data_IF_346960485926
#
_entry.id   IF_346960485926
#
_cell.length_a   1.000
_cell.length_b   1.000
_cell.length_c   1.000
_cell.angle_alpha   90.00
_cell.angle_beta   90.00
_cell.angle_gamma   90.00
#
_symmetry.space_group_name_H-M   'P 1'
#
loop_
_entity.id
_entity.type
_entity.pdbx_description
1 polymer ?
#
# COMPACT_ATOMS: atom_id res chain seq x y z
N UNK A 1 -18.23 12.51 13.54
CA UNK A 1 -17.83 11.94 13.09
C UNK A 1 -17.16 11.91 12.72
N UNK A 2 -17.16 11.38 12.26
CA UNK A 2 -16.39 11.11 11.55
C UNK A 2 -15.60 11.35 11.57
N UNK A 3 -15.07 11.28 11.24
CA UNK A 3 -14.18 11.44 10.96
C UNK A 3 -13.29 10.57 11.47
N UNK A 4 -12.79 10.30 12.35
CA UNK A 4 -12.12 9.36 12.13
C UNK A 4 -11.81 8.29 11.42
N UNK A 5 -11.64 8.01 10.67
CA UNK A 5 -11.66 7.34 9.68
C UNK A 5 -10.70 8.20 8.72
N UNK A 6 -10.34 9.27 9.56
CA UNK A 6 -9.44 9.92 8.77
C UNK A 6 -8.07 9.85 9.12
N UNK A 7 -7.64 8.73 9.84
CA UNK A 7 -6.20 8.39 10.18
C UNK A 7 -6.05 7.63 9.39
N UNK A 8 -6.62 7.54 8.25
CA UNK A 8 -5.97 6.37 7.39
C UNK A 8 -6.46 7.03 6.13
N UNK A 9 -4.79 7.46 5.18
CA UNK A 9 -4.80 8.12 3.78
C UNK A 9 -5.46 7.43 2.93
N UNK A 10 -6.08 7.65 1.94
CA UNK A 10 -6.45 7.18 0.79
C UNK A 10 -5.49 6.42 -0.14
N UNK A 11 -4.31 7.72 -0.14
CA UNK A 11 -3.08 7.07 -1.15
C UNK A 11 -1.86 7.28 -0.39
N UNK A 12 -1.55 5.73 -0.17
CA UNK A 12 0.14 5.88 0.84
C UNK A 12 1.05 5.80 -0.38
N UNK A 13 1.99 6.43 0.51
CA UNK A 13 3.43 6.39 -0.18
C UNK A 13 4.73 5.63 0.87
N UNK A 14 5.60 5.31 0.38
CA UNK A 14 6.36 4.29 1.03
C UNK A 14 6.40 4.69 2.48
N UNK A 15 6.66 6.21 2.82
CA UNK A 15 6.79 6.35 4.01
C UNK A 15 5.29 6.03 4.97
N UNK A 16 3.98 6.16 4.55
CA UNK A 16 3.35 5.65 4.78
C UNK A 16 3.17 3.89 5.52
N UNK A 17 3.68 3.33 4.32
CA UNK A 17 3.78 1.77 4.12
C UNK A 17 4.84 1.40 5.49
N UNK A 18 5.71 2.01 5.88
CA UNK A 18 6.92 2.08 7.13
C UNK A 18 5.89 2.31 8.30
N UNK A 19 5.14 3.37 8.34
CA UNK A 19 4.68 3.38 9.53
C UNK A 19 3.01 2.27 9.75
N UNK A 20 3.16 1.80 8.63
CA UNK A 20 2.34 0.77 8.74
C UNK A 20 2.74 -0.79 9.10
N UNK A 21 4.08 -0.46 9.39
CA UNK A 21 4.81 -2.23 10.16
C UNK A 21 5.68 -2.58 8.98
N UNK A 22 5.79 -1.89 7.56
CA UNK A 22 6.55 -2.35 6.96
C UNK A 22 7.89 -1.99 7.00
N UNK A 23 8.97 -2.82 6.43
CA UNK A 23 10.23 -2.16 6.80
C UNK A 23 10.57 -1.68 5.57
N UNK A 24 11.67 -0.77 5.74
CA UNK A 24 12.13 0.60 4.32
C UNK A 24 11.86 -0.48 3.17
N UNK A 25 13.20 -1.56 3.09
CA UNK A 25 13.26 -2.11 2.19
C UNK A 25 12.01 -2.85 1.43
N UNK A 26 10.71 -3.48 2.09
CA UNK A 26 10.02 -3.99 2.07
C UNK A 26 8.95 -2.93 1.31
N UNK A 27 8.87 -1.47 1.86
CA UNK A 27 8.11 -0.90 1.61
C UNK A 27 8.73 -0.39 0.05
N UNK A 28 9.59 -0.31 -0.27
CA UNK A 28 10.16 0.01 -1.88
C UNK A 28 10.35 -1.12 -2.71
N UNK A 29 10.44 -1.86 -2.38
CA UNK A 29 9.86 -2.98 -2.92
C UNK A 29 8.56 -3.52 -3.50
N UNK A 30 7.62 -2.70 -2.42
CA UNK A 30 6.60 -3.36 -3.06
C UNK A 30 5.88 -2.02 -4.06
N UNK A 31 6.86 -1.21 -4.15
CA UNK A 31 6.17 -0.09 -5.18
C UNK A 31 7.24 -0.81 -6.76
N UNK A 32 7.90 -1.59 -6.64
CA UNK A 32 8.95 -1.85 -7.43
C UNK A 32 7.97 -3.26 -8.32
N UNK A 33 6.95 -3.78 -7.59
CA UNK A 33 6.27 -5.24 -7.74
C UNK A 33 5.22 -4.77 -9.07
N UNK A 34 5.47 -5.59 -10.33
CA UNK A 34 4.37 -5.52 -11.26
C UNK A 34 2.92 -5.82 -10.81
N UNK A 35 2.39 -6.40 -10.29
CA UNK A 35 1.64 -6.84 -9.27
C UNK A 35 0.80 -5.86 -8.37
N UNK A 36 1.38 -4.64 -7.80
CA UNK A 36 0.83 -4.00 -6.87
C UNK A 36 0.76 -3.18 -8.14
N UNK A 37 -0.81 -2.80 -7.67
CA UNK A 37 -1.52 -0.81 -8.01
C UNK A 37 -0.85 -0.02 -7.60
N UNK A 38 0.26 0.49 -8.85
CA UNK A 38 1.07 1.54 -8.33
C UNK A 38 0.75 2.77 -8.80
N UNK A 39 0.57 3.95 -8.56
CA UNK A 39 -0.09 5.26 -8.78
C UNK A 39 1.50 5.94 -9.06
N UNK A 40 1.33 6.70 -10.20
CA UNK A 40 3.18 7.45 -10.61
C UNK A 40 2.64 8.75 -10.80
N UNK A 41 2.69 9.91 -10.11
CA UNK A 41 2.66 11.48 -10.39
C UNK A 41 3.53 11.66 -9.97
N UNK A 42 4.06 12.31 -11.26
CA UNK A 42 5.46 13.00 -11.38
C UNK A 42 6.39 12.00 -11.13
N UNK A 43 6.89 12.04 -10.42
CA UNK A 43 8.44 11.25 -10.43
C UNK A 43 7.85 10.66 -8.82
N UNK A 44 6.52 10.50 -7.99
CA UNK A 44 6.42 10.34 -6.80
C UNK A 44 5.64 8.55 -6.81
N UNK A 45 5.75 7.88 -6.22
CA UNK A 45 4.67 6.40 -6.26
C UNK A 45 3.49 6.72 -5.59
N UNK A 46 2.82 6.12 -5.51
CA UNK A 46 1.88 5.89 -4.77
C UNK A 46 0.92 4.67 -4.43
N UNK A 47 0.23 4.10 -3.81
CA UNK A 47 -0.70 3.18 -4.08
C UNK A 47 -1.66 3.24 -3.54
N UNK A 48 -3.32 2.78 -4.14
CA UNK A 48 -4.30 3.61 -3.24
C UNK A 48 -4.46 2.67 -2.38
N UNK A 49 -5.17 3.36 -0.83
CA UNK A 49 -5.53 2.05 0.24
C UNK A 49 -6.05 0.90 -0.15
N UNK A 50 -7.74 1.44 -0.50
CA UNK A 50 -8.35 0.56 -0.88
C UNK A 50 -7.36 -0.75 -2.00
N UNK A 51 -7.18 -0.74 -2.71
CA UNK A 51 -6.14 -1.53 -3.71
C UNK A 51 -5.36 -1.95 -3.02
N UNK A 52 -4.65 -1.45 -2.13
CA UNK A 52 -3.62 -2.16 -1.43
C UNK A 52 -3.99 -3.24 -0.40
N UNK A 53 -5.10 -3.17 0.20
CA UNK A 53 -6.34 -4.20 0.87
C UNK A 53 -6.59 -4.99 -0.23
N UNK A 54 -7.00 -4.75 -1.39
CA UNK A 54 -7.55 -6.38 -2.14
C UNK A 54 -6.02 -6.67 -2.78
N UNK A 55 -4.71 -6.21 -2.76
CA UNK A 55 -3.59 -7.12 -2.73
C UNK A 55 -3.74 -7.78 -2.10
N UNK A 56 -3.62 -7.58 -0.78
CA UNK A 56 -3.22 -8.21 0.50
C UNK A 56 -3.78 -9.35 0.43
N UNK A 57 -5.19 -9.10 0.65
CA UNK A 57 -6.35 -10.09 0.27
C UNK A 57 -5.89 -11.05 -0.60
N UNK A 58 -5.09 -11.32 -2.12
CA UNK A 58 -4.80 -12.10 -2.73
C UNK A 58 -3.58 -12.47 -2.29
N UNK A 59 -2.80 -11.96 -1.61
CA UNK A 59 -1.40 -12.70 -1.09
C UNK A 59 -1.85 -13.58 -0.21
N UNK A 60 -2.86 -13.21 1.04
CA UNK A 60 -3.25 -14.32 1.92
C UNK A 60 -3.67 -15.36 0.77
N UNK A 61 -4.82 -15.45 0.17
CA UNK A 61 -5.17 -16.23 0.15
C UNK A 61 -4.28 -17.26 -0.76
N UNK A 62 -3.40 -16.29 -1.79
CA UNK A 62 -2.32 -17.82 -2.25
C UNK A 62 -1.39 -18.04 -0.95
N UNK A 63 -1.66 -17.51 -0.05
CA UNK A 63 -0.49 -18.25 0.89
C UNK A 63 -1.52 -19.51 1.88
N UNK A 64 -2.44 -19.55 1.82
CA UNK A 64 -2.77 -20.60 1.81
C UNK A 64 -3.08 -22.10 1.15
N UNK A 65 -2.37 -21.90 0.22
CA UNK A 65 -2.31 -23.25 -0.68
C UNK A 65 -1.36 -24.16 0.11
#
# INVERSE_FOLDING_TARGET
>A
MENKKSNTPEILSAKDLQDMGFSRSMAYALFNRADVPVIHIGKRKFIRYEKFLEWLAEQERTEEE
#
